data_IF_083060021312
#
_entry.id   IF_083060021312
#
_cell.length_a   1.000
_cell.length_b   1.000
_cell.length_c   1.000
_cell.angle_alpha   90.00
_cell.angle_beta   90.00
_cell.angle_gamma   90.00
#
_symmetry.space_group_name_H-M   'P 1'
#
loop_
_entity.id
_entity.type
_entity.pdbx_description
1 polymer ?
#
# COMPACT_ATOMS: atom_id res chain seq x y z
N UNK A 1 -5.48 -19.96 23.74
CA UNK A 1 -4.56 -18.46 23.71
C UNK A 1 -5.11 -17.17 24.11
N UNK A 2 -4.23 -16.00 24.17
CA UNK A 2 -4.73 -14.89 24.20
C UNK A 2 -4.83 -13.79 23.52
N UNK A 3 -5.28 -13.48 22.74
CA UNK A 3 -5.15 -11.97 21.87
C UNK A 3 -5.46 -10.86 22.08
N UNK A 4 -5.64 -10.17 22.00
CA UNK A 4 -5.40 -8.67 22.31
C UNK A 4 -6.48 -7.84 21.00
N UNK A 5 -5.84 -8.37 19.85
CA UNK A 5 -7.19 -8.01 18.72
C UNK A 5 -7.67 -8.99 17.80
N UNK A 6 -8.49 -9.31 17.44
CA UNK A 6 -8.79 -10.21 16.33
C UNK A 6 -9.33 -9.40 14.61
N UNK A 7 -8.96 -9.65 13.99
CA UNK A 7 -8.91 -9.13 12.40
C UNK A 7 -9.59 -9.93 11.41
N UNK A 8 -10.93 -9.55 11.10
CA UNK A 8 -11.41 -10.94 10.56
C UNK A 8 -11.56 -9.94 8.37
N UNK A 9 -11.21 -10.79 8.06
CA UNK A 9 -10.18 -11.16 6.09
C UNK A 9 -8.88 -10.90 5.90
N UNK A 10 -8.38 -11.72 5.34
CA UNK A 10 -7.49 -11.57 4.92
C UNK A 10 -7.11 -11.04 3.87
N UNK A 11 -7.41 -9.50 4.03
CA UNK A 11 -7.16 -8.74 2.70
C UNK A 11 -6.34 -7.80 2.70
N UNK A 12 -5.66 -7.28 1.97
CA UNK A 12 -4.96 -5.69 1.78
C UNK A 12 -5.05 -4.90 3.38
N UNK A 13 -6.58 -4.70 3.32
CA UNK A 13 -7.04 -3.72 4.59
C UNK A 13 -6.77 -4.55 5.89
N UNK A 14 -6.89 -5.38 5.89
CA UNK A 14 -6.72 -6.78 7.18
C UNK A 14 -5.36 -6.56 7.45
N UNK A 15 -4.63 -7.31 6.85
CA UNK A 15 -3.23 -7.39 6.89
C UNK A 15 -2.54 -6.11 6.81
N UNK A 16 -2.51 -5.16 6.34
CA UNK A 16 -2.27 -3.47 6.92
C UNK A 16 -2.71 -2.90 7.81
N UNK A 17 -3.74 -3.57 8.93
CA UNK A 17 -4.14 -3.25 9.81
C UNK A 17 -3.44 -4.29 11.34
N UNK A 18 -3.49 -5.21 10.92
CA UNK A 18 -2.96 -6.69 11.86
C UNK A 18 -1.41 -5.97 11.95
N UNK A 19 -0.98 -6.03 10.92
CA UNK A 19 0.37 -5.05 10.97
C UNK A 19 1.07 -3.94 11.81
N UNK A 20 -0.17 -2.83 11.10
CA UNK A 20 -0.03 -1.75 12.64
C UNK A 20 0.21 -2.11 13.82
N UNK A 21 -1.07 -2.80 14.43
CA UNK A 21 -1.55 -3.37 15.84
C UNK A 21 -0.03 -3.68 16.21
N UNK A 22 0.37 -4.66 15.23
CA UNK A 22 1.54 -5.71 16.02
C UNK A 22 2.76 -4.91 15.89
N UNK A 23 2.89 -3.75 15.45
CA UNK A 23 4.22 -2.56 15.19
C UNK A 23 3.76 -1.81 16.56
N UNK A 24 2.27 -1.69 16.86
CA UNK A 24 2.16 -0.56 18.56
C UNK A 24 2.26 -2.46 19.56
N UNK A 25 2.87 -3.46 19.19
CA UNK A 25 3.26 -4.59 20.70
C UNK A 25 1.75 -5.60 21.06
N UNK A 26 0.67 -5.20 20.36
CA UNK A 26 -0.98 -5.93 19.89
C UNK A 26 -0.45 -7.09 19.75
N UNK A 27 -1.12 -8.48 20.24
CA UNK A 27 -1.12 -9.63 19.62
C UNK A 27 -2.34 -9.70 19.43
N UNK A 28 -2.48 -9.71 17.88
CA UNK A 28 -3.27 -9.82 16.91
C UNK A 28 -3.54 -11.38 16.36
N UNK A 29 -4.88 -11.46 16.22
CA UNK A 29 -5.26 -12.94 14.99
C UNK A 29 -5.46 -12.50 14.07
N UNK A 30 -5.34 -12.81 12.62
CA UNK A 30 -5.93 -12.57 11.42
C UNK A 30 -6.56 -13.93 11.19
N UNK A 31 -7.82 -13.53 10.98
CA UNK A 31 -8.91 -15.11 10.73
C UNK A 31 -9.77 -14.78 9.18
N UNK A 32 -9.43 -15.45 8.24
CA UNK A 32 -10.23 -15.45 6.98
C UNK A 32 -10.42 -16.73 6.52
N UNK A 33 -11.24 -17.05 5.95
CA UNK A 33 -11.82 -18.12 4.80
C UNK A 33 -11.12 -18.49 3.80
N UNK A 34 -10.29 -19.32 3.23
CA UNK A 34 -9.98 -19.69 1.95
C UNK A 34 -8.57 -18.93 2.48
N UNK A 35 -8.09 -18.85 1.02
CA UNK A 35 -6.51 -17.74 0.73
C UNK A 35 -6.82 -16.57 0.67
N UNK A 36 -5.54 -16.09 1.40
CA UNK A 36 -5.17 -14.32 1.80
C UNK A 36 -5.02 -13.84 0.57
N UNK A 37 -5.38 -12.09 0.17
CA UNK A 37 -5.39 -11.76 -0.55
C UNK A 37 -4.19 -11.54 -1.13
N UNK A 38 -3.27 -12.10 -0.27
CA UNK A 38 -1.57 -12.00 -0.50
C UNK A 38 -1.39 -13.61 -1.56
N UNK A 39 -1.88 -14.58 -1.90
CA UNK A 39 -2.65 -15.08 -2.56
C UNK A 39 -3.08 -14.77 -3.32
N UNK A 40 -3.57 -13.56 -3.96
CA UNK A 40 -4.72 -13.41 -5.46
C UNK A 40 -3.92 -12.09 -5.97
N UNK A 41 -3.41 -11.40 -4.80
CA UNK A 41 -2.45 -9.87 -4.93
C UNK A 41 -1.90 -9.78 -4.19
N UNK A 42 -0.38 -9.62 -4.51
CA UNK A 42 0.27 -9.89 -3.40
C UNK A 42 0.43 -7.96 -3.11
N UNK A 43 -0.48 -7.22 -2.46
CA UNK A 43 -0.23 -5.89 -2.62
C UNK A 43 0.65 -5.29 -3.30
N UNK A 44 0.90 -5.91 -4.73
CA UNK A 44 1.96 -4.58 -5.33
C UNK A 44 1.33 -3.23 -5.62
N UNK A 45 1.60 -2.09 -5.06
CA UNK A 45 1.63 -0.98 -5.78
C UNK A 45 2.54 -1.21 -6.92
N UNK A 46 1.45 -0.56 -8.13
CA UNK A 46 2.31 -0.37 -9.02
C UNK A 46 2.60 0.78 -9.40
N UNK A 47 3.97 1.28 -9.39
CA UNK A 47 4.46 2.55 -9.08
C UNK A 47 4.25 3.41 -10.66
N UNK A 48 3.73 4.84 -10.86
CA UNK A 48 4.10 5.12 -12.01
C UNK A 48 5.09 5.00 -12.86
N UNK A 49 5.42 4.44 -14.21
CA UNK A 49 6.11 4.09 -14.52
C UNK A 49 5.81 5.14 -16.19
N UNK A 50 5.28 5.41 -16.33
CA UNK A 50 4.94 6.47 -17.47
C UNK A 50 4.01 7.63 -17.38
N UNK A 51 3.80 9.60 -17.82
CA UNK A 51 3.18 9.95 -17.98
C UNK A 51 2.18 9.97 -19.06
N UNK A 52 1.07 10.64 -18.77
CA UNK A 52 0.07 10.70 -20.21
C UNK A 52 0.18 10.97 -21.41
N UNK A 53 1.29 11.70 -21.65
CA UNK A 53 2.05 12.09 -22.72
C UNK A 53 2.92 11.13 -23.23
N UNK A 54 2.99 9.88 -22.71
CA UNK A 54 4.29 8.60 -23.17
C UNK A 54 5.44 8.59 -22.31
N UNK A 55 6.24 10.08 -21.41
CA UNK A 55 7.49 10.01 -20.72
C UNK A 55 7.43 9.46 -20.02
N UNK A 56 8.88 8.28 -20.11
CA UNK A 56 8.76 7.45 -19.12
C UNK A 56 9.53 8.08 -17.63
N UNK A 57 9.00 7.27 -16.47
CA UNK A 57 8.97 7.94 -15.41
C UNK A 57 10.08 7.19 -14.07
N UNK A 58 10.95 7.56 -13.51
CA UNK A 58 11.90 6.78 -13.10
C UNK A 58 11.95 7.49 -11.83
N UNK A 59 11.44 8.20 -11.43
CA UNK A 59 11.10 8.80 -10.01
C UNK A 59 9.77 9.13 -9.71
N UNK A 60 8.65 8.58 -9.29
CA UNK A 60 7.30 8.94 -8.73
C UNK A 60 7.01 9.74 -8.22
N UNK A 61 7.83 10.13 -7.33
CA UNK A 61 7.97 10.94 -6.56
C UNK A 61 8.41 12.36 -7.01
N UNK A 62 9.19 12.30 -7.84
CA UNK A 62 9.64 13.67 -8.66
C UNK A 62 8.42 13.93 -9.55
N UNK A 63 8.30 13.18 -10.49
CA UNK A 63 6.90 13.07 -11.54
C UNK A 63 5.25 13.63 -11.24
N UNK A 64 5.56 13.57 -9.34
CA UNK A 64 3.99 13.65 -9.53
C UNK A 64 3.19 15.33 -9.72
N UNK A 65 3.92 16.23 -9.69
CA UNK A 65 3.44 17.60 -9.83
C UNK A 65 3.00 17.69 -11.33
N UNK A 66 4.08 17.26 -12.38
CA UNK A 66 3.64 17.26 -13.81
C UNK A 66 2.45 16.02 -14.07
N UNK A 67 2.04 15.28 -13.43
CA UNK A 67 1.20 14.13 -13.27
C UNK A 67 -0.22 14.94 -13.10
N UNK A 68 -0.52 15.90 -12.46
CA UNK A 68 -1.44 16.35 -11.56
C UNK A 68 -1.42 17.53 -12.87
N UNK A 69 -0.69 18.04 -13.61
CA UNK A 69 -0.87 19.46 -14.47
C UNK A 69 -1.14 18.51 -15.37
N UNK A 70 -1.07 17.58 -16.21
CA UNK A 70 -1.13 16.68 -17.17
C UNK A 70 -3.00 15.67 -17.39
N UNK A 71 -3.26 15.25 -16.08
CA UNK A 71 -3.96 14.47 -15.58
C UNK A 71 -4.68 14.67 -13.88
N UNK A 72 -5.31 16.10 -14.03
CA UNK A 72 -5.62 15.85 -12.34
C UNK A 72 -6.34 15.28 -11.54
N UNK A 73 -7.42 14.61 -12.26
CA UNK A 73 -8.42 13.53 -11.92
C UNK A 73 -7.67 11.96 -11.80
N UNK A 74 -6.36 11.56 -12.14
CA UNK A 74 -5.49 10.77 -12.25
C UNK A 74 -5.55 9.96 -11.01
N UNK A 75 -5.94 8.78 -10.45
CA UNK A 75 -5.77 8.37 -9.07
C UNK A 75 -5.25 8.82 -8.06
N UNK A 76 -3.30 8.58 -8.86
CA UNK A 76 -1.86 9.72 -8.12
C UNK A 76 -2.42 10.57 -7.98
N UNK A 77 -2.95 11.64 -9.15
CA UNK A 77 -2.97 12.79 -8.25
C UNK A 77 -4.13 13.73 -7.44
N UNK A 78 -4.76 12.64 -7.34
CA UNK A 78 -6.01 12.72 -6.19
C UNK A 78 -5.57 12.52 -4.77
N UNK A 79 -4.58 11.76 -4.56
CA UNK A 79 -3.82 10.82 -3.37
C UNK A 79 -3.18 11.82 -3.04
N UNK A 80 -2.44 12.52 -3.88
CA UNK A 80 -1.29 13.68 -3.87
C UNK A 80 -0.39 13.53 -2.83
N UNK A 81 0.83 14.46 -2.99
CA UNK A 81 1.92 14.27 -2.89
C UNK A 81 2.68 13.24 -1.03
N UNK A 82 1.97 14.01 -0.51
CA UNK A 82 2.10 14.15 0.79
C UNK A 82 1.84 12.53 0.98
N UNK A 83 0.68 11.52 1.03
CA UNK A 83 -0.12 10.49 1.05
C UNK A 83 0.63 9.85 0.40
N UNK A 84 1.19 9.72 -0.93
CA UNK A 84 2.31 8.97 -1.65
C UNK A 84 3.65 8.68 -0.76
N UNK A 85 4.12 10.27 -0.61
CA UNK A 85 5.13 9.57 0.38
C UNK A 85 5.48 9.09 2.07
N UNK A 86 4.49 9.34 2.13
CA UNK A 86 4.03 8.45 3.57
C UNK A 86 3.77 6.51 3.21
N UNK A 87 3.18 6.39 1.85
CA UNK A 87 2.59 4.79 1.93
C UNK A 87 3.84 4.50 1.41
N UNK A 88 4.78 5.37 0.40
CA UNK A 88 6.10 4.65 0.02
C UNK A 88 7.52 4.40 1.35
N UNK A 89 7.78 5.33 1.51
CA UNK A 89 8.70 5.49 2.68
C UNK A 89 8.33 4.83 4.16
N UNK A 90 7.21 5.15 4.70
CA UNK A 90 6.66 4.33 5.96
C UNK A 90 6.57 2.89 5.80
N UNK A 91 7.01 2.01 4.76
CA UNK A 91 6.60 0.59 4.99
C UNK A 91 7.68 -0.30 4.72
N UNK A 92 8.93 -0.52 4.62
CA UNK A 92 9.92 -1.20 3.73
C UNK A 92 9.63 -2.30 4.46
N UNK A 93 9.00 -2.59 5.98
CA UNK A 93 8.75 -3.59 6.10
C UNK A 93 7.63 -4.89 5.47
N UNK A 94 6.94 -4.28 5.40
CA UNK A 94 5.29 -4.35 4.42
C UNK A 94 5.87 -5.23 2.55
N UNK A 95 7.33 -4.65 2.21
CA UNK A 95 7.39 -5.22 0.93
C UNK A 95 8.32 -6.17 1.25
N UNK A 96 8.98 -6.15 2.62
CA UNK A 96 9.83 -7.91 2.61
C UNK A 96 9.19 -8.65 3.53
N UNK A 97 7.83 -8.50 4.20
CA UNK A 97 7.00 -9.48 4.42
C UNK A 97 6.34 -9.96 3.25
N UNK A 98 6.09 -9.60 1.95
CA UNK A 98 5.13 -10.01 0.97
C UNK A 98 6.46 -10.88 -0.12
N UNK A 99 7.96 -11.12 0.27
CA UNK A 99 8.62 -11.85 -0.55
C UNK A 99 9.10 -12.83 -0.10
#
# INVERSE_FOLDING_TARGET
MRFDVVVIGGGLAGMVCAIGLAEQGKRCAVVSSGQSALYFSSGSLDLLAQLPDGTPVDAPLAALPELVRQAPRHPYSLIGAERWHRYLIRRPSCCSAVA
#
